data_IF_433108523930
#
_entry.id   IF_433108523930
#
_cell.length_a   1.000
_cell.length_b   1.000
_cell.length_c   1.000
_cell.angle_alpha   90.00
_cell.angle_beta   90.00
_cell.angle_gamma   90.00
#
_symmetry.space_group_name_H-M   'P 1'
#
loop_
_entity.id
_entity.type
_entity.pdbx_description
1 polymer ?
#
# COMPACT_ATOMS: atom_id res chain seq x y z
N UNK A 1 13.51 -17.95 -6.30
CA UNK A 1 14.26 -17.89 -4.61
C UNK A 1 13.77 -18.17 -3.98
N UNK A 2 14.62 -19.18 -2.35
CA UNK A 2 13.74 -19.86 -1.71
C UNK A 2 12.66 -19.58 -0.98
N UNK A 3 12.23 -18.43 -1.17
CA UNK A 3 10.63 -17.93 -0.77
C UNK A 3 9.70 -18.38 -1.79
N UNK A 4 10.05 -18.13 -3.51
CA UNK A 4 8.92 -18.53 -4.60
C UNK A 4 8.91 -19.87 -3.80
N UNK A 5 9.88 -20.90 -3.56
CA UNK A 5 9.67 -22.33 -3.75
C UNK A 5 8.85 -22.98 -2.10
N UNK A 6 8.68 -21.48 -1.51
CA UNK A 6 8.64 -21.68 -0.12
C UNK A 6 6.39 -21.52 -0.48
N UNK A 7 6.60 -20.54 -0.78
CA UNK A 7 4.94 -20.12 -1.42
C UNK A 7 3.96 -21.27 -2.53
N UNK A 8 5.40 -21.38 -3.64
CA UNK A 8 4.55 -22.75 -4.08
C UNK A 8 3.71 -23.48 -3.55
N UNK A 9 4.61 -23.94 -1.98
CA UNK A 9 4.42 -25.32 -1.31
C UNK A 9 3.11 -24.66 -0.33
N UNK A 10 2.73 -23.34 -0.09
CA UNK A 10 1.57 -22.88 0.71
C UNK A 10 0.53 -22.31 -0.04
N UNK A 11 -0.16 -23.25 -0.87
CA UNK A 11 -0.84 -22.81 -1.82
C UNK A 11 -1.92 -22.15 -1.39
N UNK A 12 -2.21 -22.26 0.04
CA UNK A 12 -3.31 -21.62 1.09
C UNK A 12 -3.26 -20.66 1.25
N UNK A 13 -1.89 -19.86 1.35
CA UNK A 13 -1.28 -18.90 1.80
C UNK A 13 -1.77 -17.11 1.33
N UNK A 14 -2.81 -16.73 1.85
CA UNK A 14 -3.54 -15.40 1.10
C UNK A 14 -3.09 -14.30 1.75
N UNK A 15 -2.10 -14.23 2.82
CA UNK A 15 -1.50 -13.02 3.54
C UNK A 15 0.13 -13.16 3.34
N UNK A 16 0.70 -12.33 3.15
CA UNK A 16 2.20 -12.04 3.03
C UNK A 16 2.48 -10.92 3.73
N UNK A 17 3.24 -10.87 4.88
CA UNK A 17 4.06 -9.56 5.35
C UNK A 17 5.35 -9.50 5.81
N UNK A 18 6.45 -8.61 4.83
CA UNK A 18 7.57 -8.47 4.57
C UNK A 18 8.15 -7.41 5.37
N UNK A 19 8.81 -7.96 6.86
CA UNK A 19 9.57 -7.26 7.55
C UNK A 19 11.06 -6.72 7.10
N UNK A 20 11.68 -5.94 7.48
CA UNK A 20 12.73 -5.53 8.02
C UNK A 20 13.54 -6.13 6.59
N UNK A 21 13.16 -6.18 5.06
CA UNK A 21 13.72 -6.66 4.28
C UNK A 21 15.70 -5.15 3.62
N UNK A 22 16.63 -6.08 3.86
CA UNK A 22 17.60 -4.66 3.76
C UNK A 22 17.55 -4.45 2.60
N UNK A 23 17.85 -3.24 2.13
CA UNK A 23 17.74 -2.50 0.55
C UNK A 23 18.30 -2.70 -0.19
N UNK A 24 19.60 -3.43 -0.29
CA UNK A 24 20.64 -3.50 -1.50
C UNK A 24 20.27 -4.36 -2.71
N UNK A 25 19.66 -5.38 -2.51
CA UNK A 25 19.04 -6.34 -3.92
C UNK A 25 17.86 -7.35 -3.36
N UNK A 26 16.98 -6.84 -2.46
CA UNK A 26 16.17 -7.47 -2.40
C UNK A 26 14.46 -7.03 -2.55
N UNK A 27 14.55 -5.95 -2.73
CA UNK A 27 13.28 -4.95 -3.42
C UNK A 27 13.19 -6.08 -4.77
N UNK A 28 13.68 -5.97 -5.65
CA UNK A 28 13.22 -7.20 -6.91
C UNK A 28 12.96 -8.36 -6.79
N UNK A 29 13.49 -9.24 -5.88
CA UNK A 29 12.55 -9.87 -5.15
C UNK A 29 11.48 -10.24 -4.98
N UNK A 30 10.84 -9.09 -4.32
CA UNK A 30 9.26 -9.16 -4.06
C UNK A 30 8.61 -9.20 -5.75
N UNK A 31 9.00 -8.16 -6.30
CA UNK A 31 8.60 -8.56 -7.67
C UNK A 31 8.63 -9.25 -8.50
N UNK A 32 9.53 -10.14 -8.13
CA UNK A 32 9.29 -11.67 -9.40
C UNK A 32 8.59 -12.41 -8.48
N UNK A 33 7.82 -12.24 -7.24
CA UNK A 33 7.02 -13.34 -6.65
C UNK A 33 5.88 -13.49 -7.78
N UNK A 34 5.62 -14.93 -8.22
CA UNK A 34 4.60 -15.18 -8.63
C UNK A 34 3.83 -15.81 -8.12
N UNK A 35 3.59 -16.19 -7.11
CA UNK A 35 2.41 -17.17 -5.63
C UNK A 35 1.15 -16.67 -6.28
N UNK A 36 0.27 -17.26 -6.50
CA UNK A 36 -0.84 -16.78 -7.25
C UNK A 36 -2.28 -16.70 -5.99
N UNK A 37 -1.55 -17.36 -4.79
CA UNK A 37 -2.67 -17.52 -3.61
C UNK A 37 -2.51 -16.13 -2.81
N UNK A 38 -1.33 -15.36 -2.97
CA UNK A 38 -0.99 -14.52 -1.98
C UNK A 38 -2.18 -13.13 -2.62
N UNK A 39 -3.10 -12.42 -1.67
CA UNK A 39 -4.27 -11.54 -2.20
C UNK A 39 -3.77 -10.06 -1.38
N UNK A 40 -3.02 -10.34 -0.29
CA UNK A 40 -3.22 -9.72 0.93
C UNK A 40 -1.35 -9.53 0.76
N UNK A 41 -1.06 -8.07 1.00
CA UNK A 41 0.79 -7.89 0.83
C UNK A 41 0.78 -6.86 2.04
N UNK A 42 1.08 -7.09 3.07
CA UNK A 42 1.56 -5.89 4.06
C UNK A 42 2.92 -5.61 3.97
N UNK A 43 3.58 -4.38 3.57
CA UNK A 43 4.98 -4.12 2.90
C UNK A 43 5.25 -2.45 4.06
N UNK A 44 4.19 -2.13 5.56
CA UNK A 44 4.25 -1.30 5.86
C UNK A 44 5.93 -1.11 6.70
N UNK A 45 6.10 -1.96 7.07
CA UNK A 45 7.13 -2.28 8.13
C UNK A 45 8.59 -2.78 7.38
N UNK A 46 8.58 -3.08 5.67
CA UNK A 46 9.31 -2.91 4.56
C UNK A 46 10.21 -1.81 4.97
N UNK A 47 11.48 -1.49 5.57
CA UNK A 47 12.39 -0.81 5.98
C UNK A 47 12.60 0.52 4.48
N UNK A 48 11.80 0.89 3.80
CA UNK A 48 11.98 1.64 2.74
C UNK A 48 10.46 2.30 2.18
N UNK A 49 10.44 3.44 2.05
CA UNK A 49 9.43 4.47 1.47
C UNK A 49 9.42 4.05 -0.28
N UNK A 50 8.64 3.70 -0.42
CA UNK A 50 8.09 3.16 -2.07
C UNK A 50 8.04 5.06 -3.10
N UNK A 51 9.00 4.90 -3.75
CA UNK A 51 8.89 6.07 -4.83
C UNK A 51 8.00 5.62 -5.61
N UNK A 52 7.89 6.81 -6.80
CA UNK A 52 6.66 6.55 -8.06
C UNK A 52 7.67 5.64 -8.99
N UNK A 53 8.76 4.82 -9.41
CA UNK A 53 9.40 4.12 -10.05
C UNK A 53 9.25 2.54 -9.27
N UNK A 54 9.34 2.76 -7.76
CA UNK A 54 8.70 1.36 -7.26
C UNK A 54 7.18 0.84 -6.83
N UNK A 55 6.80 1.94 -6.63
CA UNK A 55 5.25 1.84 -6.95
C UNK A 55 4.70 1.26 -8.28
N UNK A 56 5.12 1.76 -9.49
CA UNK A 56 4.75 1.31 -10.67
C UNK A 56 5.48 -0.11 -10.57
N UNK A 57 6.55 -0.49 -10.15
CA UNK A 57 7.08 -1.93 -10.59
C UNK A 57 5.98 -2.82 -10.11
N UNK A 58 5.53 -2.10 -8.43
CA UNK A 58 4.76 -3.13 -7.79
C UNK A 58 3.56 -3.31 -8.78
N UNK A 59 3.08 -2.45 -8.79
CA UNK A 59 1.64 -2.50 -9.59
C UNK A 59 1.92 -2.92 -11.13
N UNK A 60 2.60 -3.66 -11.90
CA UNK A 60 2.71 -4.26 -12.63
C UNK A 60 3.95 -5.35 -11.97
N UNK A 61 4.22 -5.67 -10.70
CA UNK A 61 4.53 -7.89 -10.40
C UNK A 61 3.34 -8.95 -10.14
N UNK A 62 3.68 -9.88 -10.38
CA UNK A 62 2.18 -10.64 -10.40
C UNK A 62 1.73 -10.50 -9.05
N UNK A 63 2.58 -10.40 -7.93
CA UNK A 63 2.06 -10.04 -6.78
C UNK A 63 1.00 -8.75 -6.45
N UNK A 64 1.39 -7.74 -6.93
CA UNK A 64 1.19 -6.61 -7.27
C UNK A 64 -0.48 -6.56 -7.91
N UNK A 65 -0.42 -6.92 -9.40
CA UNK A 65 -1.47 -7.24 -10.01
C UNK A 65 -2.82 -8.23 -9.41
N UNK A 66 -1.91 -9.23 -8.88
CA UNK A 66 -3.48 -9.99 -7.93
C UNK A 66 -3.75 -9.35 -6.62
N UNK A 67 -3.39 -8.65 -6.31
CA UNK A 67 -3.24 -7.93 -4.81
C UNK A 67 -4.73 -7.21 -4.64
N UNK A 68 -5.12 -7.54 -3.34
CA UNK A 68 -6.70 -7.63 -3.17
C UNK A 68 -6.61 -6.30 -2.00
N UNK A 69 -5.45 -6.72 -0.95
CA UNK A 69 -5.52 -5.83 -0.10
C UNK A 69 -3.52 -5.42 -0.17
N UNK A 70 -3.60 -4.30 0.34
CA UNK A 70 -2.02 -3.09 0.26
C UNK A 70 -1.84 -2.76 1.19
N UNK A 71 -0.62 -2.97 1.97
CA UNK A 71 -0.55 -2.20 3.66
C UNK A 71 1.25 -1.74 3.32
N UNK A 72 0.83 -0.22 2.74
CA UNK A 72 2.45 -0.07 2.52
C UNK A 72 2.97 1.76 2.85
N UNK A 73 4.44 2.20 2.68
CA UNK A 73 4.49 3.34 2.97
C UNK A 73 5.30 3.89 1.56
N UNK A 74 4.85 5.06 1.26
CA UNK A 74 4.63 5.72 -0.02
C UNK A 74 5.35 6.99 0.80
N UNK A 75 6.33 7.78 -0.35
CA UNK A 75 7.35 9.02 -0.28
C UNK A 75 6.26 10.43 -0.51
N UNK A 76 5.02 10.16 -2.02
CA UNK A 76 4.59 11.13 -1.91
C UNK A 76 3.18 10.52 -2.31
N UNK A 77 1.90 11.68 -2.43
CA UNK A 77 0.59 11.53 -2.13
C UNK A 77 0.33 10.87 -3.74
N UNK A 78 1.21 11.41 -4.48
CA UNK A 78 1.06 11.50 -5.99
C UNK A 78 0.93 9.80 -6.00
N UNK A 79 1.62 8.65 -5.40
CA UNK A 79 2.11 7.32 -5.78
C UNK A 79 0.79 6.70 -5.29
N UNK A 80 0.07 7.22 -4.29
CA UNK A 80 -1.19 6.38 -4.01
C UNK A 80 -1.89 6.23 -5.13
N UNK A 81 -1.82 7.58 -6.00
CA UNK A 81 -3.09 7.38 -7.43
C UNK A 81 -2.18 5.83 -8.25
N UNK A 82 -1.11 6.38 -8.40
CA UNK A 82 -0.12 5.40 -9.61
C UNK A 82 -1.09 3.73 -8.89
N UNK A 83 -0.63 3.22 -7.31
CA UNK A 83 -1.17 2.25 -6.75
C UNK A 83 -2.99 2.12 -7.26
N UNK A 84 -3.66 2.73 -6.87
CA UNK A 84 -5.24 2.84 -7.34
C UNK A 84 -5.63 2.78 -8.64
N UNK A 85 -4.90 3.62 -9.40
CA UNK A 85 -4.80 3.20 -10.90
C UNK A 85 -4.31 1.81 -11.72
N UNK A 86 -3.12 1.64 -11.53
CA UNK A 86 -2.54 0.27 -11.96
C UNK A 86 -3.12 -1.09 -11.40
N UNK A 87 -3.11 -0.96 -10.26
CA UNK A 87 -3.22 -2.72 -9.45
C UNK A 87 -5.26 -3.07 -9.79
N UNK A 88 -5.22 -3.30 -10.43
CA UNK A 88 -6.63 -3.46 -11.07
C UNK A 88 -7.17 -4.18 -9.93
N UNK A 89 -6.80 -5.18 -9.25
CA UNK A 89 -7.53 -6.06 -8.34
C UNK A 89 -7.37 -5.57 -6.73
N UNK A 90 -6.87 -4.33 -6.61
CA UNK A 90 -6.73 -3.80 -5.14
C UNK A 90 -8.31 -3.39 -4.89
N UNK A 91 -8.60 -3.76 -3.94
CA UNK A 91 -10.25 -3.61 -3.46
C UNK A 91 -9.79 -2.96 -1.90
N UNK A 92 -8.41 -2.35 -1.27
CA UNK A 92 -8.00 -1.83 -0.17
C UNK A 92 -6.71 -1.20 -0.29
N UNK A 93 -6.58 -0.80 0.22
CA UNK A 93 -5.27 0.56 0.42
C UNK A 93 -5.14 0.82 1.72
N UNK A 94 -4.13 0.59 2.75
CA UNK A 94 -3.64 1.19 3.70
C UNK A 94 -2.56 1.74 3.36
N UNK A 95 -2.18 3.18 3.80
CA UNK A 95 -0.97 3.85 3.60
C UNK A 95 -0.70 5.03 4.33
N UNK A 96 0.65 4.67 4.20
CA UNK A 96 1.20 5.62 5.42
C UNK A 96 1.99 7.00 4.33
N UNK A 97 1.62 8.48 4.00
CA UNK A 97 2.26 8.71 3.15
C UNK A 97 3.70 10.04 3.91
N UNK A 98 4.77 10.35 3.50
CA UNK A 98 5.86 10.85 4.03
C UNK A 98 5.24 12.39 3.88
N UNK A 99 4.77 12.43 2.33
CA UNK A 99 4.04 14.23 2.27
C UNK A 99 3.11 14.68 2.97
N UNK A 100 2.40 13.64 4.01
CA UNK A 100 1.40 14.09 4.87
C UNK A 100 1.77 14.80 5.74
N UNK A 101 1.31 16.21 5.64
CA UNK A 101 1.30 17.37 6.81
C UNK A 101 0.73 16.90 8.16
N UNK A 102 0.51 16.31 8.37
CA UNK A 102 -0.98 15.82 9.39
C UNK A 102 -0.11 15.80 10.41
N UNK A 103 -0.40 17.19 11.86
CA UNK A 103 0.29 17.39 12.53
C UNK A 103 -0.87 17.27 13.89
N UNK A 104 -0.29 15.47 14.42
CA UNK A 104 -1.37 15.76 15.69
C UNK A 104 -1.39 15.51 16.61
N UNK A 105 -1.04 17.41 17.04
CA UNK A 105 -0.45 17.66 18.43
C UNK A 105 -1.68 18.22 19.06
N UNK A 106 -2.89 18.56 18.98
CA UNK A 106 -4.07 19.20 19.77
C UNK A 106 -5.57 18.87 18.52
N UNK A 107 -5.80 18.55 18.42
CA UNK A 107 -7.27 18.28 18.05
C UNK A 107 -7.60 17.02 17.34
N UNK A 108 -8.42 16.12 18.15
CA UNK A 108 -8.90 15.14 17.52
C UNK A 108 -10.50 15.44 17.04
N UNK A 109 -10.29 16.57 17.11
CA UNK A 109 -12.36 17.02 16.46
C UNK A 109 -12.05 17.47 15.13
N UNK A 110 -11.09 18.17 14.42
CA UNK A 110 -10.63 18.76 12.99
C UNK A 110 -10.66 17.70 12.17
N UNK A 111 -11.73 16.82 11.73
CA UNK A 111 -11.82 15.93 10.99
C UNK A 111 -12.14 16.68 9.71
N UNK A 112 -12.33 17.87 9.72
CA UNK A 112 -12.60 18.85 8.54
C UNK A 112 -11.66 19.63 7.53
N UNK A 113 -10.25 19.38 7.94
CA UNK A 113 -9.30 19.81 7.62
C UNK A 113 -8.33 18.40 7.45
N UNK A 114 -8.84 17.42 6.96
CA UNK A 114 -7.84 16.47 6.58
C UNK A 114 -7.30 16.42 4.97
N UNK A 115 -6.39 17.54 4.59
CA UNK A 115 -5.64 18.02 3.64
C UNK A 115 -5.61 16.84 2.39
N UNK A 116 -5.10 15.56 3.07
CA UNK A 116 -4.46 14.98 1.85
C UNK A 116 -5.47 13.85 1.66
N UNK A 117 -6.59 13.49 2.91
CA UNK A 117 -8.33 12.68 2.57
C UNK A 117 -8.95 13.60 1.44
N UNK A 118 -9.40 14.90 1.31
CA UNK A 118 -9.42 15.92 1.04
C UNK A 118 -9.24 16.19 -0.23
N UNK A 119 -8.04 15.95 -0.94
CA UNK A 119 -7.06 15.93 -1.98
C UNK A 119 -7.60 14.54 -2.50
N UNK A 120 -7.79 13.13 -1.66
CA UNK A 120 -8.13 12.35 -2.59
C UNK A 120 -8.97 11.88 -2.92
N UNK A 121 -10.21 12.28 -2.27
CA UNK A 121 -11.33 12.75 -2.65
C UNK A 121 -11.57 13.70 -3.92
N UNK A 122 -10.90 14.36 -4.41
CA UNK A 122 -11.01 14.68 -5.30
C UNK A 122 -10.01 14.45 -6.76
N UNK A 123 -9.66 14.00 -6.66
CA UNK A 123 -8.24 12.66 -7.43
C UNK A 123 -8.94 11.34 -7.48
N UNK A 124 -9.81 11.03 -6.91
CA UNK A 124 -10.59 9.40 -7.08
C UNK A 124 -11.69 9.10 -6.95
N UNK A 125 -12.50 8.16 -8.05
CA UNK A 125 -13.79 8.21 -7.81
C UNK A 125 -14.65 8.30 -6.60
N UNK A 126 -16.05 8.17 -6.77
CA UNK A 126 -16.68 8.84 -5.17
C UNK A 126 -17.02 7.23 -5.18
N UNK A 127 -16.70 6.18 -5.38
CA UNK A 127 -16.95 5.09 -5.24
C UNK A 127 -16.02 4.43 -4.26
N UNK A 128 -14.51 5.27 -4.44
CA UNK A 128 -13.77 5.08 -3.07
C UNK A 128 -14.07 5.57 -1.94
N UNK A 129 -14.02 5.15 -0.70
CA UNK A 129 -14.11 4.76 0.84
C UNK A 129 -12.85 5.69 1.33
N UNK A 130 -12.65 7.19 1.53
CA UNK A 130 -11.38 7.39 2.19
C UNK A 130 -11.23 7.79 3.26
N UNK A 131 -10.60 7.12 4.29
CA UNK A 131 -10.82 7.68 5.88
C UNK A 131 -9.39 7.29 6.51
N UNK A 132 -9.17 8.56 7.45
CA UNK A 132 -7.96 8.36 8.50
C UNK A 132 -8.21 7.51 9.26
N UNK A 133 -7.24 6.80 9.69
CA UNK A 133 -7.42 5.94 10.94
C UNK A 133 -7.30 6.68 12.29
N UNK A 134 -8.29 6.30 13.28
CA UNK A 134 -8.24 7.33 14.67
C UNK A 134 -7.44 6.85 15.56
N UNK A 135 -6.89 5.45 15.40
CA UNK A 135 -5.27 5.02 15.96
C UNK A 135 -4.08 4.82 15.41
N UNK A 136 -4.67 5.07 14.49
CA UNK A 136 -3.30 5.23 13.83
C UNK A 136 -2.79 6.29 12.51
N UNK A 137 -2.91 7.56 13.27
CA UNK A 137 -3.47 8.52 12.47
C UNK A 137 -2.52 9.02 11.11
N UNK A 138 -1.20 8.29 11.24
CA UNK A 138 -0.65 8.34 10.16
C UNK A 138 -1.27 7.88 8.79
N UNK A 139 -1.91 6.52 9.06
CA UNK A 139 -2.79 5.22 8.34
C UNK A 139 -3.65 6.21 7.53
N UNK A 140 -4.23 6.18 6.14
CA UNK A 140 -5.21 6.39 5.70
C UNK A 140 -5.46 5.25 4.67
N UNK A 141 -6.80 4.54 5.17
CA UNK A 141 -7.42 3.79 4.42
C UNK A 141 -8.61 3.90 3.50
N UNK A 142 -8.09 3.24 2.40
CA UNK A 142 -8.98 3.17 1.20
C UNK A 142 -9.71 2.11 0.59
N UNK A 143 -11.13 2.07 0.82
CA UNK A 143 -11.62 1.09 0.49
C UNK A 143 -12.53 1.45 -1.31
N UNK A 144 -11.71 0.71 -2.33
CA UNK A 144 -12.05 0.78 -3.92
C UNK A 144 -13.07 -0.36 -4.18
N UNK A 145 -13.88 -0.15 -4.80
CA UNK A 145 -15.48 -0.71 -5.53
C UNK A 145 -15.26 -0.95 -6.79
#
# INVERSE_FOLDING_TARGET
SQLQLLLDRAVRLHSLRCFHWSLSNRQLLLMEITSISVRRLDLQDYNCDFDEEQCIQLSHSPLGIQCETLLITVKNRTNILKLVNNMSNLQALNVQCLDDNWTDENDLTSSIDDELVEWLRQQLPSTCTIMRDTFHVHDIRLWIR
#
